data_IF_150170530583
#
_entry.id   IF_150170530583
#
_cell.length_a   1.000
_cell.length_b   1.000
_cell.length_c   1.000
_cell.angle_alpha   90.00
_cell.angle_beta   90.00
_cell.angle_gamma   90.00
#
_symmetry.space_group_name_H-M   'P 1'
#
loop_
_entity.id
_entity.type
_entity.pdbx_description
1 polymer ?
#
# COMPACT_ATOMS: atom_id res chain seq x y z
N UNK A 1 -72.53 14.86 21.87
CA UNK A 1 -73.03 16.28 23.11
C UNK A 1 -71.77 16.79 22.83
N UNK A 2 -71.24 17.80 22.54
CA UNK A 2 -70.08 19.05 23.13
C UNK A 2 -69.40 18.89 23.85
N UNK A 3 -68.30 19.16 24.34
CA UNK A 3 -67.55 20.16 25.02
C UNK A 3 -66.65 20.55 24.35
N UNK A 4 -66.90 21.66 24.02
CA UNK A 4 -65.43 22.80 23.28
C UNK A 4 -64.74 23.41 24.22
N UNK A 5 -63.91 23.86 24.16
CA UNK A 5 -63.08 24.51 24.81
C UNK A 5 -62.09 25.40 24.73
N UNK A 6 -61.75 26.71 24.48
CA UNK A 6 -61.28 27.35 23.72
C UNK A 6 -59.76 27.65 24.19
N UNK A 7 -58.98 27.91 23.42
CA UNK A 7 -57.39 28.69 23.69
C UNK A 7 -57.88 30.13 23.43
N UNK A 8 -57.35 31.25 23.81
CA UNK A 8 -55.42 31.09 23.68
C UNK A 8 -54.72 32.12 24.59
N UNK A 9 -53.48 32.46 23.76
CA UNK A 9 -52.71 34.10 24.38
C UNK A 9 -51.47 33.40 25.17
N UNK A 10 -50.27 33.88 25.04
CA UNK A 10 -49.73 34.98 24.43
C UNK A 10 -47.74 34.80 23.81
N UNK A 11 -47.82 35.54 22.85
CA UNK A 11 -47.00 35.21 22.48
C UNK A 11 -45.29 35.83 23.46
N UNK A 12 -44.09 35.36 23.47
CA UNK A 12 -43.41 36.17 23.14
C UNK A 12 -41.85 35.17 22.80
N UNK A 13 -41.56 36.28 21.86
CA UNK A 13 -40.06 36.14 20.61
C UNK A 13 -39.48 37.44 20.51
N UNK A 14 -38.21 37.92 20.11
CA UNK A 14 -36.80 37.34 20.55
C UNK A 14 -36.43 38.32 21.34
N UNK A 15 -35.19 37.50 22.20
CA UNK A 15 -34.12 38.51 22.32
C UNK A 15 -33.05 38.39 21.42
N UNK A 16 -32.43 39.26 21.10
CA UNK A 16 -31.02 38.97 19.70
C UNK A 16 -30.03 39.13 20.58
N UNK A 17 -28.98 38.71 20.43
CA UNK A 17 -27.50 38.77 20.28
C UNK A 17 -26.75 38.07 21.38
N UNK A 18 -26.02 36.96 21.06
CA UNK A 18 -25.10 36.25 21.11
C UNK A 18 -24.51 35.76 19.80
N UNK A 19 -23.40 36.41 19.17
CA UNK A 19 -22.79 36.29 18.80
C UNK A 19 -22.24 34.97 18.37
N UNK A 20 -21.85 34.34 17.12
CA UNK A 20 -21.52 33.04 17.55
C UNK A 20 -19.95 33.54 17.07
N UNK A 21 -18.58 33.23 17.85
CA UNK A 21 -17.63 33.05 18.19
C UNK A 21 -17.17 31.85 17.38
N UNK A 22 -17.38 31.89 16.06
CA UNK A 22 -16.53 30.87 15.27
C UNK A 22 -15.27 31.40 15.02
N UNK A 23 -14.18 30.34 14.78
CA UNK A 23 -13.01 29.92 15.37
C UNK A 23 -11.66 30.93 15.17
N UNK A 24 -11.05 31.02 15.90
CA UNK A 24 -9.29 31.12 16.00
C UNK A 24 -8.76 30.14 14.82
N UNK A 25 -9.09 29.87 13.31
CA UNK A 25 -8.47 29.02 12.47
C UNK A 25 -6.75 29.90 13.06
N UNK A 26 -6.21 29.35 14.07
CA UNK A 26 -4.87 28.91 14.27
C UNK A 26 -4.28 28.54 12.98
N UNK A 27 -3.82 28.63 11.85
CA UNK A 27 -2.95 28.40 11.03
C UNK A 27 -1.64 26.93 11.18
N UNK A 28 -2.12 26.26 11.76
CA UNK A 28 -1.09 25.12 12.51
C UNK A 28 -0.59 24.83 11.09
N UNK A 29 0.75 23.83 10.80
CA UNK A 29 1.24 23.54 9.43
C UNK A 29 0.01 22.49 9.17
N UNK A 30 -0.71 22.86 7.90
CA UNK A 30 -1.72 22.09 7.27
C UNK A 30 -0.67 20.70 6.97
N UNK A 31 -1.22 19.85 7.68
CA UNK A 31 -0.49 17.99 7.57
C UNK A 31 -1.21 18.19 6.15
N UNK A 32 -0.12 17.89 5.11
CA UNK A 32 -0.25 17.48 4.27
C UNK A 32 -0.88 16.25 4.00
N UNK A 33 -1.77 15.88 3.26
CA UNK A 33 -2.62 14.77 3.66
C UNK A 33 -1.54 13.60 2.95
N UNK A 34 -0.81 12.75 3.62
CA UNK A 34 0.46 11.62 2.67
C UNK A 34 -0.71 10.79 1.79
N UNK A 35 -0.72 10.91 0.73
CA UNK A 35 -1.06 10.61 -0.52
C UNK A 35 -0.48 9.22 -0.02
N UNK A 36 -0.26 8.11 0.50
CA UNK A 36 -0.04 7.14 0.95
C UNK A 36 -1.07 6.12 0.96
N UNK A 37 -1.77 6.22 0.57
CA UNK A 37 -2.99 5.32 0.72
C UNK A 37 -3.21 4.74 -1.16
N UNK A 38 -2.53 3.61 -1.58
CA UNK A 38 -2.18 2.81 -2.36
C UNK A 38 -0.77 3.84 -3.18
N UNK A 39 -0.20 2.59 -3.63
CA UNK A 39 1.06 2.13 -3.79
C UNK A 39 2.75 1.70 -3.24
N UNK A 40 2.50 1.29 -2.41
CA UNK A 40 3.17 1.25 -1.21
C UNK A 40 4.26 -0.33 -1.61
N UNK A 41 2.82 -1.34 -2.27
CA UNK A 41 3.73 -2.29 -2.59
C UNK A 41 4.45 -2.62 -4.12
N UNK A 42 4.36 -1.64 -5.04
CA UNK A 42 4.21 -0.89 -6.14
C UNK A 42 6.07 -0.09 -5.89
N UNK A 43 5.68 0.42 -5.44
CA UNK A 43 7.46 1.67 -4.90
C UNK A 43 8.18 0.48 -4.12
N UNK A 44 7.80 -0.54 -3.17
CA UNK A 44 9.17 -1.65 -3.18
C UNK A 44 9.41 -2.66 -4.35
N UNK A 45 8.67 -2.36 -5.08
CA UNK A 45 8.74 -3.46 -6.23
C UNK A 45 9.79 -2.46 -7.20
N UNK A 46 9.04 -0.96 -7.34
CA UNK A 46 10.15 -0.63 -7.90
C UNK A 46 11.76 -0.33 -7.46
N UNK A 47 11.77 -0.10 -6.13
CA UNK A 47 12.98 0.18 -5.34
C UNK A 47 14.08 -1.66 -5.57
N UNK A 48 13.14 -2.43 -5.49
CA UNK A 48 13.61 -3.82 -6.14
C UNK A 48 14.27 -4.05 -7.33
N UNK A 49 13.61 -3.05 -8.19
CA UNK A 49 14.11 -3.42 -9.40
C UNK A 49 15.10 -2.10 -9.99
N UNK A 50 14.90 -1.35 -9.44
CA UNK A 50 16.41 0.07 -9.64
C UNK A 50 17.55 -0.62 -8.94
N UNK A 51 17.23 -1.53 -8.01
CA UNK A 51 19.02 -2.68 -7.13
C UNK A 51 19.24 -3.62 -8.17
N UNK A 52 17.95 -4.01 -9.22
CA UNK A 52 18.79 -4.96 -10.07
C UNK A 52 19.65 -3.98 -11.29
N UNK A 53 19.66 -2.71 -11.00
CA UNK A 53 20.39 -2.33 -12.93
C UNK A 53 21.83 -2.14 -12.22
N UNK A 54 22.42 -2.74 -13.14
CA UNK A 54 24.09 -2.95 -13.18
C UNK A 54 24.68 -1.68 -12.61
N UNK A 55 25.40 -1.10 -11.75
CA UNK A 55 25.96 -0.14 -11.11
C UNK A 55 26.83 0.08 -12.62
N UNK A 56 26.75 0.72 -13.22
CA UNK A 56 27.39 1.64 -14.54
C UNK A 56 28.74 2.20 -13.36
N UNK A 57 29.89 1.43 -14.41
CA UNK A 57 31.19 1.77 -13.80
C UNK A 57 31.57 3.71 -14.56
N UNK A 58 31.34 4.04 -13.90
CA UNK A 58 31.88 5.64 -13.75
C UNK A 58 32.93 5.62 -14.55
N UNK A 59 33.70 5.26 -15.48
CA UNK A 59 34.79 5.45 -15.88
C UNK A 59 35.70 7.13 -15.89
N UNK A 60 36.28 7.26 -15.08
CA UNK A 60 36.73 9.43 -15.38
C UNK A 60 37.25 9.50 -16.93
N UNK A 61 37.20 9.75 -17.05
CA UNK A 61 37.97 10.32 -18.47
C UNK A 61 39.12 10.17 -18.87
N UNK A 62 40.05 10.05 -19.67
CA UNK A 62 41.51 10.09 -19.15
C UNK A 62 42.06 10.85 -19.17
N UNK A 63 42.90 11.43 -18.55
CA UNK A 63 43.28 12.68 -18.07
C UNK A 63 44.98 13.19 -18.89
N UNK A 64 45.48 12.36 -19.58
CA UNK A 64 46.60 12.26 -20.17
C UNK A 64 46.48 11.14 -20.95
N UNK A 65 47.12 11.76 -22.39
CA UNK A 65 47.72 10.84 -23.40
C UNK A 65 48.79 8.98 -23.35
N UNK A 66 49.37 9.25 -21.67
CA UNK A 66 50.03 8.23 -21.25
C UNK A 66 49.70 7.84 -20.02
N UNK A 67 48.58 7.84 -19.39
CA UNK A 67 48.06 7.23 -18.02
C UNK A 67 47.01 6.02 -18.67
N UNK A 68 47.97 4.62 -18.62
CA UNK A 68 47.25 3.43 -18.83
C UNK A 68 46.55 3.23 -17.85
N UNK A 69 45.15 4.05 -17.02
CA UNK A 69 44.76 3.31 -15.67
C UNK A 69 44.46 1.58 -15.84
N UNK A 70 45.25 1.13 -15.08
CA UNK A 70 45.09 -0.74 -15.26
C UNK A 70 43.43 -0.46 -14.93
N UNK A 71 42.63 -1.55 -15.24
CA UNK A 71 41.12 -2.03 -15.34
C UNK A 71 40.90 -1.86 -13.94
N UNK A 72 39.65 -1.10 -13.15
CA UNK A 72 39.18 -1.98 -11.55
C UNK A 72 39.03 -3.13 -11.74
N UNK A 73 39.93 -4.07 -10.63
CA UNK A 73 39.68 -4.88 -10.59
C UNK A 73 37.89 -5.43 -9.96
N UNK A 74 37.29 -5.25 -10.59
CA UNK A 74 35.30 -5.83 -10.53
C UNK A 74 35.69 -6.80 -9.50
N UNK A 75 35.26 -6.52 -8.36
CA UNK A 75 35.14 -7.97 -7.58
C UNK A 75 33.99 -8.52 -8.37
N UNK A 76 34.31 -10.05 -8.17
CA UNK A 76 32.78 -10.82 -8.89
C UNK A 76 31.13 -10.26 -8.38
N UNK A 77 30.95 -9.15 -8.43
CA UNK A 77 29.47 -9.19 -8.55
C UNK A 77 28.69 -10.01 -9.10
N UNK A 78 27.68 -10.04 -8.85
CA UNK A 78 26.43 -11.03 -9.26
C UNK A 78 26.49 -11.09 -10.66
N UNK A 79 27.14 -10.05 -11.22
CA UNK A 79 26.92 -9.83 -12.87
C UNK A 79 25.61 -9.27 -12.90
N UNK A 80 25.10 -9.33 -14.64
CA UNK A 80 23.91 -8.80 -15.03
C UNK A 80 22.93 -9.65 -14.55
N UNK A 81 21.86 -9.14 -13.92
CA UNK A 81 20.76 -10.49 -13.66
C UNK A 81 20.37 -10.65 -14.88
N UNK A 82 19.54 -11.94 -14.51
CA UNK A 82 19.08 -12.76 -15.71
C UNK A 82 17.60 -12.49 -16.40
N UNK A 83 17.60 -11.90 -17.37
CA UNK A 83 16.44 -10.98 -18.16
C UNK A 83 15.52 -11.62 -17.50
N UNK A 84 15.23 -12.68 -18.08
CA UNK A 84 13.98 -13.29 -16.88
C UNK A 84 13.71 -12.92 -15.52
N UNK A 85 14.51 -12.78 -14.88
CA UNK A 85 14.25 -12.12 -13.48
C UNK A 85 14.16 -10.85 -13.65
N UNK A 86 14.38 -10.16 -13.90
CA UNK A 86 13.99 -8.64 -14.68
C UNK A 86 12.64 -8.53 -15.01
N UNK A 87 12.41 -9.40 -16.06
CA UNK A 87 10.97 -9.75 -16.37
C UNK A 87 10.10 -10.11 -15.17
N UNK A 88 10.52 -10.92 -14.54
CA UNK A 88 9.36 -11.40 -13.49
C UNK A 88 9.48 -10.35 -12.34
N UNK A 89 10.13 -9.51 -12.39
CA UNK A 89 9.54 -8.31 -11.75
C UNK A 89 8.74 -7.24 -12.37
N UNK A 90 9.07 -6.89 -13.48
CA UNK A 90 8.35 -5.97 -13.92
C UNK A 90 7.29 -6.50 -13.65
N UNK A 91 6.84 -7.71 -14.32
CA UNK A 91 5.50 -8.34 -14.33
C UNK A 91 4.62 -8.47 -13.45
N UNK A 92 5.62 -8.80 -12.18
CA UNK A 92 4.61 -8.78 -10.58
C UNK A 92 4.26 -7.52 -10.14
N UNK A 93 5.01 -6.48 -10.37
CA UNK A 93 5.29 -5.02 -10.61
C UNK A 93 3.95 -4.00 -11.31
N UNK A 94 4.15 -4.30 -12.53
CA UNK A 94 3.10 -4.43 -13.80
C UNK A 94 1.44 -4.87 -12.38
N UNK A 95 1.07 -5.75 -11.99
CA UNK A 95 0.01 -6.27 -11.24
C UNK A 95 -0.32 -5.34 -10.05
N UNK A 96 0.51 -5.54 -9.51
CA UNK A 96 0.24 -4.65 -8.02
C UNK A 96 0.55 -3.38 -8.57
N UNK A 97 0.57 -2.56 -9.73
CA UNK A 97 0.42 -1.10 -10.22
C UNK A 97 -1.50 -0.84 -10.39
N UNK A 98 -1.55 -2.01 -10.76
CA UNK A 98 -3.20 -2.47 -11.99
C UNK A 98 -4.11 -2.53 -10.45
N UNK A 99 -3.50 -3.70 -9.30
CA UNK A 99 -4.40 -3.68 -8.13
C UNK A 99 -4.51 -2.61 -7.52
N UNK A 100 -3.36 -1.76 -7.14
CA UNK A 100 -3.22 -0.41 -6.30
C UNK A 100 -4.28 0.92 -6.93
N UNK A 101 -3.84 0.74 -8.37
CA UNK A 101 -5.41 1.62 -9.49
C UNK A 101 -6.46 1.35 -9.17
N UNK A 102 -7.05 0.20 -9.22
CA UNK A 102 -8.05 -0.64 -9.23
C UNK A 102 -9.18 0.10 -8.21
N UNK A 103 -9.77 1.27 -8.23
CA UNK A 103 -10.38 1.51 -6.91
C UNK A 103 -12.07 1.41 -7.35
N UNK A 104 -12.46 0.69 -8.23
CA UNK A 104 -13.87 0.46 -8.85
C UNK A 104 -13.99 -1.38 -8.30
N UNK A 105 -13.29 -1.73 -8.36
CA UNK A 105 -12.52 -3.45 -8.07
C UNK A 105 -12.87 -3.75 -6.18
N UNK A 106 -14.24 -4.13 -6.06
CA UNK A 106 -14.28 -4.34 -4.54
C UNK A 106 -13.54 -5.40 -4.08
N UNK A 107 -12.67 -6.25 -5.02
CA UNK A 107 -11.48 -7.22 -4.18
C UNK A 107 -10.47 -6.48 -4.18
N UNK A 108 -10.13 -5.91 -5.36
CA UNK A 108 -9.16 -5.23 -5.12
C UNK A 108 -8.84 -3.81 -4.05
N UNK A 109 -9.96 -3.43 -3.84
CA UNK A 109 -10.00 -2.52 -2.57
C UNK A 109 -9.95 -3.13 -1.39
N UNK A 110 -10.43 -4.11 -1.20
CA UNK A 110 -10.48 -4.85 -0.17
C UNK A 110 -9.15 -5.44 0.48
N UNK A 111 -8.23 -5.66 -0.44
CA UNK A 111 -6.96 -6.17 -0.55
C UNK A 111 -6.18 -4.84 -0.16
N UNK A 112 -6.22 -4.12 -0.92
CA UNK A 112 -5.74 -2.52 -0.68
C UNK A 112 -5.39 -2.34 0.82
N UNK A 113 -6.69 -2.14 1.08
CA UNK A 113 -6.93 -1.56 2.41
C UNK A 113 -6.62 -2.43 3.27
N UNK A 114 -6.56 -4.24 3.39
CA UNK A 114 -6.08 -4.97 4.37
C UNK A 114 -4.65 -4.72 4.25
N UNK A 115 -3.84 -4.60 2.99
CA UNK A 115 -2.56 -4.38 3.20
C UNK A 115 -2.08 -2.63 4.21
N UNK A 116 -2.74 -1.80 3.98
CA UNK A 116 -2.40 -0.15 4.70
C UNK A 116 -2.47 -0.96 6.21
N UNK A 117 -3.43 -2.01 6.19
CA UNK A 117 -3.86 -1.47 8.03
C UNK A 117 -2.28 -2.75 8.62
N UNK A 118 -2.20 -3.45 7.51
CA UNK A 118 -0.94 -4.16 7.97
C UNK A 118 0.24 -3.38 8.17
N UNK A 119 0.22 -1.82 7.44
CA UNK A 119 1.63 -1.07 7.69
C UNK A 119 0.95 -0.26 8.86
N UNK A 120 -0.44 0.06 9.31
CA UNK A 120 -0.48 0.83 10.44
C UNK A 120 -0.91 0.24 11.52
N UNK A 121 -1.48 -0.82 11.22
CA UNK A 121 -1.82 -1.64 12.40
C UNK A 121 -3.20 -2.63 12.51
N UNK A 122 -3.83 -3.55 12.59
CA UNK A 122 -4.89 -3.88 12.40
C UNK A 122 -5.70 -3.86 13.70
N UNK A 123 -7.16 -2.78 13.76
CA UNK A 123 -7.95 -2.97 14.82
C UNK A 123 -8.19 -4.03 15.21
N UNK A 124 -8.55 -4.13 17.01
CA UNK A 124 -9.11 -5.70 17.77
C UNK A 124 -10.37 -5.40 17.18
N UNK A 125 -11.46 -4.38 17.02
CA UNK A 125 -12.52 -4.45 16.83
C UNK A 125 -13.37 -5.30 15.43
N UNK A 126 -12.44 -5.36 14.74
CA UNK A 126 -12.79 -5.38 13.32
C UNK A 126 -13.08 -4.45 12.47
N UNK A 127 -12.37 -4.77 11.49
CA UNK A 127 -12.72 -3.28 10.29
C UNK A 127 -13.15 -3.28 8.91
N UNK A 128 -13.40 -4.25 8.60
CA UNK A 128 -14.45 -4.66 7.55
C UNK A 128 -15.95 -4.32 7.68
N UNK A 129 -16.44 -4.50 8.91
CA UNK A 129 -17.82 -3.84 9.16
C UNK A 129 -17.93 -1.87 9.03
N UNK A 130 -16.54 -1.32 9.76
CA UNK A 130 -17.12 -0.06 9.67
C UNK A 130 -17.15 0.73 8.09
N UNK A 131 -16.09 -0.28 7.23
CA UNK A 131 -15.96 -0.02 5.65
C UNK A 131 -17.07 -0.46 4.93
N UNK A 132 -17.90 -0.85 5.24
CA UNK A 132 -19.14 -1.79 4.90
C UNK A 132 -18.82 -2.54 3.63
N UNK A 133 -17.25 -3.29 3.44
CA UNK A 133 -16.87 -4.13 2.41
C UNK A 133 -18.15 -5.58 2.89
N UNK A 134 -18.15 -5.86 1.74
CA UNK A 134 -19.06 -6.92 2.04
C UNK A 134 -18.44 -8.48 2.29
N UNK A 135 -18.95 -9.42 2.71
CA UNK A 135 -17.77 -10.71 2.79
C UNK A 135 -17.67 -11.38 1.48
N UNK A 136 -18.05 -11.22 0.28
CA UNK A 136 -17.48 -11.57 -0.71
C UNK A 136 -16.68 -10.93 -1.09
N UNK A 137 -16.39 -9.27 -1.16
CA UNK A 137 -15.49 -9.06 -1.41
C UNK A 137 -14.12 -9.38 -0.36
N UNK A 138 -14.30 -10.06 0.84
CA UNK A 138 -13.32 -10.37 1.39
C UNK A 138 -12.41 -11.52 1.30
N UNK A 139 -13.26 -12.56 0.70
CA UNK A 139 -13.14 -13.77 0.44
C UNK A 139 -12.37 -13.52 -1.20
N UNK A 140 -12.92 -12.63 -2.07
CA UNK A 140 -12.23 -12.39 -3.34
C UNK A 140 -10.82 -11.33 -3.16
N UNK A 141 -10.54 -11.03 -2.43
CA UNK A 141 -9.47 -10.05 -1.64
C UNK A 141 -8.93 -10.98 -1.24
N UNK A 142 -8.53 -12.26 -0.83
CA UNK A 142 -8.00 -13.36 -0.31
C UNK A 142 -7.42 -14.41 -1.41
N UNK A 143 -8.52 -14.15 -2.04
CA UNK A 143 -7.95 -15.01 -3.67
C UNK A 143 -7.18 -14.61 -4.47
N UNK A 144 -7.61 -13.20 -4.39
CA UNK A 144 -6.49 -11.93 -4.85
C UNK A 144 -5.27 -12.46 -4.59
N UNK A 145 -5.04 -12.25 -3.43
CA UNK A 145 -3.81 -12.29 -2.42
C UNK A 145 -2.87 -13.12 -2.57
N UNK A 146 -3.48 -14.67 -2.77
CA UNK A 146 -2.65 -15.74 -3.04
C UNK A 146 -1.96 -15.88 -3.91
N UNK A 147 -2.30 -15.83 -5.16
CA UNK A 147 -0.97 -15.85 -6.15
C UNK A 147 -0.42 -14.49 -6.26
N UNK A 148 -0.45 -13.66 -5.52
CA UNK A 148 0.62 -12.29 -5.70
C UNK A 148 1.84 -12.93 -4.82
N UNK A 149 1.20 -13.28 -4.03
CA UNK A 149 2.22 -14.04 -2.40
C UNK A 149 3.18 -14.73 -3.40
N UNK A 150 2.28 -16.19 -4.29
CA UNK A 150 3.10 -17.22 -4.28
C UNK A 150 4.22 -16.56 -5.84
N UNK A 151 3.82 -15.49 -6.39
CA UNK A 151 4.48 -15.17 -7.01
C UNK A 151 5.64 -14.17 -6.52
N UNK A 152 5.66 -13.52 -5.73
CA UNK A 152 6.59 -13.16 -5.00
C UNK A 152 7.49 -13.81 -3.97
N UNK A 153 6.83 -14.69 -3.48
CA UNK A 153 7.59 -15.62 -2.74
C UNK A 153 8.91 -16.38 -3.93
N UNK A 154 8.33 -16.54 -4.78
CA UNK A 154 9.27 -17.38 -6.31
C UNK A 154 9.94 -16.57 -6.29
N UNK A 155 9.56 -15.37 -6.85
CA UNK A 155 10.92 -14.28 -6.90
C UNK A 155 11.86 -13.94 -5.92
N UNK A 156 11.92 -13.80 -4.66
CA UNK A 156 12.19 -14.12 -3.24
C UNK A 156 13.66 -15.14 -3.83
N UNK A 157 13.01 -16.03 -3.95
CA UNK A 157 13.46 -17.44 -3.88
C UNK A 157 14.60 -17.26 -5.04
N UNK A 158 14.57 -16.60 -5.87
CA UNK A 158 15.66 -16.72 -7.54
C UNK A 158 16.28 -15.25 -6.97
N UNK A 159 16.25 -14.41 -6.73
CA UNK A 159 16.84 -13.63 -5.73
C UNK A 159 17.99 -13.65 -5.62
N UNK A 160 17.47 -14.81 -4.04
CA UNK A 160 18.64 -15.39 -3.17
C UNK A 160 19.60 -16.36 -3.95
N UNK A 161 19.19 -17.10 -5.11
CA UNK A 161 19.72 -18.25 -5.45
C UNK A 161 20.49 -17.17 -6.95
N UNK A 162 20.52 -15.81 -7.41
CA UNK A 162 21.67 -15.32 -7.99
C UNK A 162 21.86 -13.96 -7.31
N UNK A 163 21.97 -13.89 -5.82
CA UNK A 163 22.78 -13.46 -4.75
C UNK A 163 23.00 -11.86 -4.66
N UNK A 164 21.25 -11.73 -5.31
CA UNK A 164 20.88 -10.43 -4.98
C UNK A 164 19.88 -9.50 -3.62
N UNK A 165 21.03 -9.92 -2.17
CA UNK A 165 20.08 -9.68 -1.38
C UNK A 165 19.74 -8.25 -1.13
N UNK A 166 19.84 -7.02 -1.65
CA UNK A 166 19.31 -5.71 -1.88
C UNK A 166 18.49 -5.50 -2.34
N UNK A 167 18.03 -6.11 -3.25
CA UNK A 167 16.48 -6.52 -4.53
C UNK A 167 15.96 -7.36 -3.50
N UNK A 168 16.14 -8.41 -2.94
CA UNK A 168 15.80 -9.98 -1.89
C UNK A 168 15.09 -8.76 -0.84
N UNK A 169 15.69 -8.18 -0.34
CA UNK A 169 15.57 -7.55 1.12
C UNK A 169 13.83 -6.68 0.63
N UNK A 170 13.47 -6.02 -0.48
CA UNK A 170 12.15 -5.67 -1.10
C UNK A 170 11.01 -6.12 -1.42
N UNK A 171 11.51 -7.20 -2.02
CA UNK A 171 10.37 -8.40 -2.66
C UNK A 171 10.19 -9.38 -1.24
N UNK A 172 11.41 -9.67 -0.21
CA UNK A 172 10.56 -10.17 1.32
C UNK A 172 9.85 -9.08 2.00
N UNK A 173 9.95 -7.90 2.24
CA UNK A 173 8.84 -6.97 2.77
C UNK A 173 7.05 -6.87 1.76
N UNK A 174 7.37 -6.98 0.82
CA UNK A 174 5.87 -7.80 -0.29
C UNK A 174 5.74 -9.00 0.24
N UNK A 175 6.11 -9.75 0.15
CA UNK A 175 5.47 -11.31 0.19
C UNK A 175 5.01 -11.08 2.21
N UNK A 176 5.88 -10.58 3.29
CA UNK A 176 5.38 -10.66 3.93
C UNK A 176 4.24 -9.97 4.33
N UNK A 177 3.75 -8.58 3.76
CA UNK A 177 2.65 -7.73 3.62
C UNK A 177 1.76 -8.50 2.89
N UNK A 178 1.32 -9.32 1.87
CA UNK A 178 0.64 -10.03 1.44
C UNK A 178 -0.03 -11.08 1.87
N UNK A 179 1.23 -12.00 2.55
CA UNK A 179 0.70 -13.01 3.80
C UNK A 179 -0.08 -12.59 4.43
N UNK A 180 0.47 -11.17 5.45
CA UNK A 180 -0.14 -10.73 6.74
C UNK A 180 -1.57 -10.00 6.09
N UNK A 181 -1.22 -9.73 5.24
CA UNK A 181 -3.15 -9.10 4.72
C UNK A 181 -4.02 -10.44 4.46
N UNK A 182 -3.50 -11.05 3.76
CA UNK A 182 -4.05 -12.53 3.40
C UNK A 182 -4.88 -13.62 4.75
N UNK A 183 -4.11 -13.26 6.15
CA UNK A 183 -4.81 -13.70 7.21
C UNK A 183 -5.60 -13.20 8.00
N UNK A 184 -4.99 -11.41 7.40
CA UNK A 184 -6.35 -10.61 8.08
C UNK A 184 -7.47 -11.05 7.19
N UNK A 185 -7.58 -11.04 6.07
CA UNK A 185 -9.24 -11.08 5.24
C UNK A 185 -9.14 -12.56 6.01
N UNK A 186 -8.73 -13.65 6.05
CA UNK A 186 -9.42 -14.75 6.29
C UNK A 186 -9.63 -14.97 7.44
N UNK A 187 -9.33 -13.66 8.30
CA UNK A 187 -10.00 -13.81 9.60
C UNK A 187 -11.10 -12.80 9.74
N UNK A 188 -11.14 -11.94 9.22
CA UNK A 188 -12.24 -10.77 8.69
C UNK A 188 -13.04 -12.04 8.31
N UNK A 189 -13.41 -12.38 7.46
CA UNK A 189 -14.48 -13.61 6.83
C UNK A 189 -14.79 -14.42 7.54
N UNK A 190 -14.33 -15.21 8.64
CA UNK A 190 -14.47 -16.16 9.42
C UNK A 190 -15.13 -15.21 10.42
N UNK A 191 -14.95 -14.05 10.75
CA UNK A 191 -15.27 -13.67 12.20
C UNK A 191 -16.82 -13.09 11.78
N UNK A 192 -17.08 -12.89 10.41
CA UNK A 192 -18.38 -12.39 9.77
C UNK A 192 -19.39 -13.61 9.77
N UNK A 193 -18.76 -15.10 9.55
CA UNK A 193 -19.20 -16.11 8.82
C UNK A 193 -20.26 -16.42 10.47
N UNK A 194 -19.19 -16.23 11.74
CA UNK A 194 -19.51 -16.87 12.83
C UNK A 194 -21.04 -15.86 13.46
N UNK A 195 -21.16 -14.44 13.11
CA UNK A 195 -22.07 -13.57 14.10
C UNK A 195 -23.42 -13.75 13.09
#
# INVERSE_FOLDING_TARGET
MSTEAAMPTTNDDPAPDAEPEVPGTSSGPVAVPDDTSGGALAARLREARARLEPERPSIPAPRSPEGVVPPPVFGRGAGAPAADLVRAVDDLLARLVDLEDDAQDPDSRALVRALELVATGVPDAGWSADERLEGEALRGAAELAGPLHDDAAALLERLDAEERPASAVEVDAVVAALRVARMVLDLESFARQVR
#
